data_IF_305641354105
#
_entry.id   IF_305641354105
#
_cell.length_a   1.000
_cell.length_b   1.000
_cell.length_c   1.000
_cell.angle_alpha   90.00
_cell.angle_beta   90.00
_cell.angle_gamma   90.00
#
_symmetry.space_group_name_H-M   'P 1'
#
loop_
_entity.id
_entity.type
_entity.pdbx_description
1 polymer ?
#
# COMPACT_ATOMS: atom_id res chain seq x y z
N UNK A 1 9.72 -16.46 -13.38
CA UNK A 1 8.07 -15.58 -13.48
C UNK A 1 8.72 -13.90 -13.79
N UNK A 2 8.02 -13.05 -14.40
CA UNK A 2 8.70 -12.26 -14.37
C UNK A 2 7.24 -10.62 -13.34
N UNK A 3 7.80 -10.34 -13.09
CA UNK A 3 7.42 -9.31 -11.45
C UNK A 3 6.56 -8.30 -12.70
N UNK A 4 5.59 -8.33 -13.70
CA UNK A 4 4.71 -7.39 -14.14
C UNK A 4 3.82 -6.70 -13.49
N UNK A 5 3.61 -6.77 -12.47
CA UNK A 5 2.91 -6.34 -11.29
C UNK A 5 3.55 -6.42 -9.90
N UNK A 6 4.67 -5.22 -9.58
CA UNK A 6 5.35 -5.33 -8.58
C UNK A 6 4.55 -4.84 -7.25
N UNK A 7 3.26 -3.99 -7.33
CA UNK A 7 2.56 -3.51 -6.35
C UNK A 7 1.77 -5.17 -5.99
N UNK A 8 1.64 -5.93 -6.60
CA UNK A 8 0.60 -7.08 -6.59
C UNK A 8 1.50 -7.77 -5.86
N UNK A 9 2.76 -8.05 -6.02
CA UNK A 9 3.79 -8.77 -5.13
C UNK A 9 3.69 -8.11 -3.73
N UNK A 10 4.17 -6.52 -3.92
CA UNK A 10 4.01 -5.96 -2.60
C UNK A 10 3.14 -6.57 -1.48
N UNK A 11 1.83 -6.43 -1.89
CA UNK A 11 0.41 -6.89 -1.78
C UNK A 11 0.53 -8.28 -1.10
N UNK A 12 0.62 -9.25 -1.80
CA UNK A 12 0.95 -10.33 -1.35
C UNK A 12 1.73 -11.00 -0.37
N UNK A 13 2.87 -10.60 -0.61
CA UNK A 13 3.87 -10.37 0.77
C UNK A 13 3.34 -9.71 2.18
N UNK A 14 2.40 -8.70 2.06
CA UNK A 14 1.66 -8.25 3.19
C UNK A 14 0.86 -9.34 4.00
N UNK A 15 0.25 -9.64 2.62
CA UNK A 15 -1.14 -10.90 2.97
C UNK A 15 -0.18 -11.98 3.89
N UNK A 16 0.89 -12.28 2.67
CA UNK A 16 1.36 -13.72 3.46
C UNK A 16 1.40 -13.33 4.55
N UNK A 17 2.57 -12.97 5.02
CA UNK A 17 3.04 -12.35 6.17
C UNK A 17 2.27 -12.00 7.32
N UNK A 18 1.19 -11.73 7.62
CA UNK A 18 0.08 -11.52 7.69
C UNK A 18 -0.72 -12.97 8.70
N UNK A 19 -0.76 -13.44 7.29
CA UNK A 19 -1.07 -15.46 7.42
C UNK A 19 -0.65 -16.02 8.70
N UNK A 20 0.99 -15.32 8.76
CA UNK A 20 2.31 -16.54 9.32
C UNK A 20 2.42 -15.65 10.63
N UNK A 21 1.65 -14.54 10.92
CA UNK A 21 1.73 -13.67 12.12
C UNK A 21 3.20 -13.54 12.54
N UNK A 22 3.73 -13.15 11.28
CA UNK A 22 5.30 -12.14 11.09
C UNK A 22 5.32 -10.74 11.50
N UNK A 23 6.19 -10.60 12.21
CA UNK A 23 6.16 -9.30 12.28
C UNK A 23 6.83 -8.05 11.54
N UNK A 24 7.88 -8.62 10.46
CA UNK A 24 8.32 -8.01 9.64
C UNK A 24 8.46 -8.79 8.45
N UNK A 25 7.95 -8.01 7.27
CA UNK A 25 8.40 -8.67 6.35
C UNK A 25 9.14 -8.18 4.78
N UNK A 26 9.81 -8.36 4.19
CA UNK A 26 11.02 -8.24 3.25
C UNK A 26 10.59 -7.81 1.63
N UNK A 27 10.73 -6.73 1.22
CA UNK A 27 10.35 -6.39 -0.04
C UNK A 27 11.92 -6.03 -0.93
N UNK A 28 11.53 -6.20 -2.35
CA UNK A 28 12.35 -5.07 -3.16
C UNK A 28 11.75 -3.86 -2.98
N UNK A 29 13.15 -3.31 -3.14
CA UNK A 29 13.12 -1.57 -3.05
C UNK A 29 12.92 -0.94 -4.35
N UNK A 30 11.63 -0.32 -4.66
CA UNK A 30 11.00 0.73 -5.73
C UNK A 30 10.71 2.03 -5.45
N UNK A 31 10.65 2.81 -5.88
CA UNK A 31 9.92 4.15 -5.36
C UNK A 31 8.57 4.15 -4.87
N UNK A 32 7.87 3.47 -6.19
CA UNK A 32 6.33 2.92 -6.01
C UNK A 32 5.90 2.43 -4.52
N UNK A 33 6.69 1.38 -4.34
CA UNK A 33 6.56 0.63 -3.31
C UNK A 33 7.09 1.80 -1.83
N UNK A 34 7.91 2.55 -1.77
CA UNK A 34 7.88 2.89 -0.72
C UNK A 34 7.43 4.30 -0.72
N UNK A 35 5.99 5.02 -1.53
CA UNK A 35 5.37 5.87 -1.68
C UNK A 35 3.95 5.16 -0.86
N UNK A 36 3.62 3.94 -1.25
CA UNK A 36 2.83 2.67 -0.98
C UNK A 36 2.78 3.02 0.73
N UNK A 37 4.29 2.54 0.93
CA UNK A 37 4.52 2.19 2.65
C UNK A 37 3.97 3.31 2.91
N UNK A 38 4.56 4.81 2.83
CA UNK A 38 4.18 5.74 3.91
C UNK A 38 3.21 6.34 3.86
N UNK A 39 2.07 6.36 3.15
CA UNK A 39 0.87 6.15 2.98
C UNK A 39 0.03 5.35 3.86
N UNK A 40 0.79 4.04 3.96
CA UNK A 40 0.30 2.85 4.76
C UNK A 40 0.38 3.25 5.91
N UNK A 41 1.85 3.82 6.44
CA UNK A 41 2.20 4.25 7.93
C UNK A 41 1.44 5.42 8.57
N UNK A 42 1.65 6.36 7.76
CA UNK A 42 0.74 7.66 7.70
C UNK A 42 -0.65 7.86 8.04
N UNK A 43 -1.29 6.58 7.67
CA UNK A 43 -2.41 5.92 8.10
C UNK A 43 -3.02 5.22 8.50
N UNK A 44 -1.64 4.78 9.66
CA UNK A 44 -1.88 4.06 10.79
C UNK A 44 -1.80 2.59 10.60
N UNK A 45 -1.48 1.93 9.09
CA UNK A 45 -1.92 0.53 8.66
C UNK A 45 -0.51 -0.49 9.29
N UNK A 46 0.51 0.40 8.76
CA UNK A 46 1.66 -0.26 9.47
C UNK A 46 2.64 0.36 10.40
N UNK A 47 3.44 -0.28 11.21
CA UNK A 47 4.63 0.32 11.94
C UNK A 47 5.23 1.83 11.29
N UNK A 48 5.76 1.15 10.52
CA UNK A 48 6.71 1.35 9.78
C UNK A 48 7.67 0.60 8.50
N UNK A 49 8.75 1.27 8.22
CA UNK A 49 9.34 0.75 7.27
C UNK A 49 10.50 1.46 6.73
N UNK A 50 12.09 0.18 6.40
CA UNK A 50 13.11 1.08 6.59
C UNK A 50 13.96 -0.02 5.55
N UNK A 51 14.73 1.23 4.72
CA UNK A 51 15.55 0.54 3.81
C UNK A 51 17.13 -0.37 4.86
N UNK A 52 17.14 -1.89 4.42
CA UNK A 52 18.25 -2.58 4.89
C UNK A 52 18.78 -3.05 4.06
N UNK A 53 20.33 -3.24 4.76
CA UNK A 53 21.52 -4.30 3.60
C UNK A 53 21.29 -5.72 4.54
N UNK A 54 20.69 -6.50 3.97
CA UNK A 54 21.00 -7.86 3.89
C UNK A 54 22.21 -8.26 3.73
N UNK A 55 22.28 -9.62 4.22
CA UNK A 55 23.72 -10.54 4.16
C UNK A 55 24.51 -10.70 3.06
N UNK A 56 23.16 -10.60 1.78
CA UNK A 56 23.36 -10.84 0.32
C UNK A 56 23.91 -9.48 -0.18
N UNK A 57 24.14 -8.65 0.23
CA UNK A 57 24.90 -7.61 -0.05
C UNK A 57 23.56 -6.77 -0.69
N UNK A 58 22.74 -6.94 -1.07
CA UNK A 58 21.53 -6.30 -1.52
C UNK A 58 20.86 -5.40 -0.28
N UNK A 59 20.14 -4.33 -0.70
CA UNK A 59 19.23 -3.33 0.33
C UNK A 59 18.11 -3.95 0.06
N UNK A 60 17.02 -4.22 0.72
CA UNK A 60 15.28 -4.51 0.94
C UNK A 60 15.08 -3.41 2.23
N UNK A 61 13.48 -3.33 1.47
CA UNK A 61 12.60 -2.80 2.25
C UNK A 61 12.12 -3.78 3.37
N UNK A 62 12.11 -3.75 4.47
CA UNK A 62 12.08 -4.48 6.20
C UNK A 62 10.65 -3.32 6.40
N UNK A 63 9.74 -4.16 6.42
CA UNK A 63 8.10 -3.79 6.53
C UNK A 63 7.71 -4.01 7.91
N UNK A 64 7.34 -3.00 9.04
CA UNK A 64 7.38 -3.97 10.38
C UNK A 64 5.73 -3.65 10.05
N UNK A 65 5.27 -4.48 10.26
CA UNK A 65 3.52 -4.85 10.10
C UNK A 65 2.44 -4.40 11.67
N UNK A 66 1.78 -4.61 11.76
CA UNK A 66 1.12 -3.63 12.95
C UNK A 66 0.11 -4.55 13.39
N UNK A 67 -0.25 -4.83 14.38
CA UNK A 67 -1.28 -5.90 14.85
C UNK A 67 -1.86 -5.00 16.39
N UNK A 68 -3.37 -5.82 16.54
CA UNK A 68 -3.90 -5.41 17.58
C UNK A 68 -4.84 -6.39 18.26
N UNK A 69 -5.44 -6.41 19.08
CA UNK A 69 -5.73 -7.72 19.84
C UNK A 69 -6.83 -8.60 18.95
N UNK A 70 -7.53 -7.92 17.82
CA UNK A 70 -8.22 -8.58 16.59
C UNK A 70 -7.86 -9.46 15.87
N UNK A 71 -6.63 -8.92 16.03
CA UNK A 71 -5.17 -9.15 14.76
C UNK A 71 -4.67 -8.14 13.87
N UNK A 72 -4.33 -8.32 13.15
CA UNK A 72 -3.27 -7.68 11.79
C UNK A 72 -4.47 -6.63 11.35
N UNK A 73 -3.98 -5.31 11.69
CA UNK A 73 -4.94 -3.69 11.43
C UNK A 73 -5.31 -3.72 10.20
N UNK A 74 -4.65 -4.20 8.93
CA UNK A 74 -4.54 -4.01 7.46
C UNK A 74 -5.41 -5.89 7.72
N UNK A 75 -6.80 -5.39 7.36
CA UNK A 75 -7.86 -6.71 7.62
C UNK A 75 -7.84 -6.80 6.08
N UNK A 76 -7.67 -6.40 4.83
CA UNK A 76 -7.55 -6.27 3.64
C UNK A 76 -7.09 -5.28 2.43
N UNK A 77 -6.18 -5.67 1.95
CA UNK A 77 -5.50 -4.70 1.07
C UNK A 77 -5.46 -5.18 -0.50
N UNK A 78 -6.18 -4.77 -1.27
CA UNK A 78 -6.85 -5.22 -2.59
C UNK A 78 -6.40 -4.18 -3.81
N UNK A 79 -5.94 -4.93 -4.45
CA UNK A 79 -4.82 -4.44 -5.70
C UNK A 79 -6.13 -3.54 -6.88
N UNK A 80 -6.34 -2.25 -7.32
CA UNK A 80 -7.36 -2.03 -7.70
C UNK A 80 -6.99 -1.88 -9.32
N UNK A 81 -5.71 -0.77 -9.59
CA UNK A 81 -5.72 -0.82 -11.05
C UNK A 81 -4.70 -1.76 -11.35
N UNK A 82 -4.35 -2.06 -12.55
CA UNK A 82 -3.23 -3.67 -12.69
C UNK A 82 -2.90 -3.14 -13.90
N UNK A 83 -1.80 -3.38 -14.39
CA UNK A 83 -1.55 -3.18 -15.85
C UNK A 83 -1.93 -3.51 -16.70
N UNK A 84 -2.94 -4.51 -17.06
CA UNK A 84 -3.60 -5.25 -18.28
C UNK A 84 -5.19 -4.17 -17.77
N UNK A 85 -5.31 -3.24 -16.89
CA UNK A 85 -6.59 -2.78 -16.40
C UNK A 85 -6.17 -1.66 -15.60
N UNK A 86 -6.28 -0.89 -16.61
CA UNK A 86 -5.94 0.73 -15.57
C UNK A 86 -7.31 1.35 -14.87
N UNK A 87 -7.39 2.27 -14.02
CA UNK A 87 -8.35 2.07 -13.29
C UNK A 87 -8.46 3.97 -12.43
N UNK A 88 -9.26 4.60 -13.27
CA UNK A 88 -8.53 6.00 -12.51
C UNK A 88 -10.02 6.83 -12.42
N UNK A 89 -10.27 7.99 -11.27
CA UNK A 89 -10.99 8.82 -11.42
C UNK A 89 -10.66 9.90 -10.66
N UNK A 90 -11.87 10.60 -11.25
CA UNK A 90 -11.55 12.37 -10.92
C UNK A 90 -12.10 12.54 -9.43
N UNK A 91 -11.62 13.63 -8.61
CA UNK A 91 -11.94 13.59 -7.61
C UNK A 91 -13.16 13.85 -7.00
N UNK A 92 -14.18 13.74 -7.91
CA UNK A 92 -15.43 13.75 -7.48
C UNK A 92 -16.14 12.35 -7.33
N UNK A 93 -15.61 11.38 -7.86
CA UNK A 93 -15.73 9.63 -7.78
C UNK A 93 -15.14 9.25 -6.84
N UNK A 94 -14.08 9.57 -6.51
CA UNK A 94 -13.06 8.71 -5.83
C UNK A 94 -13.96 8.26 -4.63
N UNK A 95 -14.39 6.38 -4.47
CA UNK A 95 -15.14 5.98 -3.95
C UNK A 95 -14.93 6.03 -2.32
N UNK A 96 -15.37 5.92 -1.79
CA UNK A 96 -15.22 5.38 0.21
C UNK A 96 -15.04 3.96 -0.03
N UNK A 97 -13.96 3.37 0.76
CA UNK A 97 -13.87 2.34 1.28
C UNK A 97 -14.51 2.10 2.72
N UNK A 98 -15.29 1.20 2.87
CA UNK A 98 -15.76 0.96 4.11
C UNK A 98 -16.75 1.91 4.95
N UNK A 99 -17.33 3.05 4.11
CA UNK A 99 -17.79 4.16 4.85
C UNK A 99 -16.62 5.00 5.31
N UNK A 100 -16.07 5.42 4.78
CA UNK A 100 -14.60 5.97 5.14
C UNK A 100 -13.83 5.75 6.36
N UNK A 101 -13.98 4.27 6.83
CA UNK A 101 -12.89 3.32 7.64
C UNK A 101 -11.83 3.07 7.20
N UNK A 102 -11.91 3.00 5.57
CA UNK A 102 -10.49 2.31 5.01
C UNK A 102 -10.20 3.28 3.89
N UNK A 103 -9.22 3.12 3.57
CA UNK A 103 -8.42 4.28 2.71
C UNK A 103 -8.56 3.47 1.29
N UNK A 104 -8.83 4.67 -0.43
CA UNK A 104 -7.62 4.41 -1.13
C UNK A 104 -6.46 5.19 -0.81
N UNK A 105 -5.16 4.38 -1.63
CA UNK A 105 -4.26 4.68 -2.54
C UNK A 105 -4.39 5.27 -3.41
N UNK A 106 -3.78 6.46 -3.93
CA UNK A 106 -3.98 7.48 -5.35
C UNK A 106 -2.55 7.92 -5.70
N UNK A 107 -2.52 7.37 -6.96
CA UNK A 107 -1.32 8.02 -7.46
C UNK A 107 -1.90 9.66 -8.19
N UNK A 108 -1.42 10.23 -8.20
CA UNK A 108 -1.75 11.61 -8.51
C UNK A 108 -0.51 12.28 -9.38
N UNK A 109 -1.10 13.55 -9.89
CA UNK A 109 0.18 14.47 -10.26
C UNK A 109 0.99 14.74 -9.33
N UNK A 110 0.59 14.98 -7.99
CA UNK A 110 1.16 15.78 -6.51
C UNK A 110 1.77 14.38 -6.22
N UNK A 111 1.77 13.23 -6.57
CA UNK A 111 2.66 12.19 -5.80
C UNK A 111 1.53 11.05 -4.93
N UNK A 112 2.06 10.01 -4.76
CA UNK A 112 1.12 8.85 -3.94
C UNK A 112 0.61 9.30 -2.66
N UNK A 113 -0.84 9.46 -2.52
CA UNK A 113 -1.58 9.50 -1.52
C UNK A 113 -2.55 9.05 -0.92
N UNK A 114 -3.44 9.56 -0.03
CA UNK A 114 -4.61 8.66 0.45
C UNK A 114 -5.52 9.51 -0.43
N UNK A 115 -6.73 8.97 -0.33
CA UNK A 115 -7.67 9.50 -1.24
C UNK A 115 -8.38 10.72 -0.43
N UNK A 116 -8.23 10.45 1.08
CA UNK A 116 -9.03 11.91 2.03
C UNK A 116 -7.41 13.06 1.84
N UNK A 117 -6.84 12.78 1.12
CA UNK A 117 -5.34 13.68 1.27
C UNK A 117 -5.70 14.05 -0.28
N UNK A 118 -6.14 13.15 -1.11
CA UNK A 118 -6.36 13.49 -2.69
C UNK A 118 -7.74 14.65 -3.02
N UNK A 119 -8.80 13.94 -1.88
CA UNK A 119 -10.06 14.61 -1.96
C UNK A 119 -9.70 16.14 -1.49
N UNK A 120 -8.90 16.05 -0.51
CA UNK A 120 -8.58 17.93 -0.01
C UNK A 120 -8.14 18.48 -1.19
N UNK A 121 -7.10 18.01 -1.69
CA UNK A 121 -6.26 18.64 -2.88
C UNK A 121 -7.04 18.80 -4.18
N UNK A 122 -8.34 18.34 -3.67
CA UNK A 122 -9.39 18.12 -5.07
C UNK A 122 -8.54 17.95 -6.45
N UNK A 123 -7.64 16.44 -6.01
CA UNK A 123 -7.54 16.24 -7.61
C UNK A 123 -7.49 14.81 -7.51
N UNK A 124 -7.72 14.10 -8.69
CA UNK A 124 -8.10 12.46 -9.17
C UNK A 124 -6.47 12.17 -9.54
N UNK A 125 -6.57 10.95 -9.66
CA UNK A 125 -5.58 9.87 -10.20
C UNK A 125 -6.03 8.82 -10.24
N UNK A 126 -5.25 7.66 -10.62
CA UNK A 126 -5.63 6.26 -10.64
C UNK A 126 -5.47 5.82 -9.53
N UNK A 127 -6.08 4.86 -9.48
CA UNK A 127 -6.78 4.54 -8.14
C UNK A 127 -5.96 2.82 -7.48
N UNK A 128 -4.82 2.96 -7.09
CA UNK A 128 -3.88 1.89 -7.12
C UNK A 128 -4.62 0.83 -6.36
N UNK A 129 -4.92 0.74 -5.02
CA UNK A 129 -5.29 0.02 -4.18
C UNK A 129 -6.65 0.26 -2.95
N UNK A 130 -7.31 -0.43 -2.56
CA UNK A 130 -8.02 -0.38 -1.39
C UNK A 130 -7.71 -0.92 0.03
N UNK A 131 -7.39 -0.61 0.91
CA UNK A 131 -6.88 -0.91 2.31
C UNK A 131 -8.33 -0.92 3.29
N UNK A 132 -8.30 -1.16 4.10
CA UNK A 132 -9.50 -1.61 5.17
C UNK A 132 -8.94 -2.32 6.72
#
# INVERSE_FOLDING_TARGET
MSLQDPLADLFSRIRNAQLRKKKVVTSPISKMRESILEVLKNEGYIRGYARTKHSSGREELDIELKYDESGPVISNITRISKPGRRVYSGVERIPFVHNGLGISIISTSQGVMSDTDAREKKIGGEIICRVF
#
